data_IF_296761203582
#
_entry.id   IF_296761203582
#
_cell.length_a   1.000
_cell.length_b   1.000
_cell.length_c   1.000
_cell.angle_alpha   90.00
_cell.angle_beta   90.00
_cell.angle_gamma   90.00
#
_symmetry.space_group_name_H-M   'P 1'
#
loop_
_entity.id
_entity.type
_entity.pdbx_description
1 polymer ?
#
# COMPACT_ATOMS: atom_id res chain seq x y z
N UNK A 1 -23.37 0.72 -23.25
CA UNK A 1 -24.17 0.26 -21.90
C UNK A 1 -23.44 -1.13 -21.55
N UNK A 2 -23.00 -1.90 -22.37
CA UNK A 2 -22.28 -3.40 -22.08
C UNK A 2 -20.76 -3.39 -22.57
N UNK A 3 -20.35 -2.57 -23.94
CA UNK A 3 -18.99 -2.23 -24.43
C UNK A 3 -18.22 -1.83 -23.52
N UNK A 4 -18.47 -0.51 -22.77
CA UNK A 4 -17.75 0.12 -21.59
C UNK A 4 -17.13 -0.82 -20.63
N UNK A 5 -17.50 -2.14 -20.19
CA UNK A 5 -17.42 -3.11 -19.46
C UNK A 5 -16.18 -3.77 -19.63
N UNK A 6 -15.66 -3.62 -20.88
CA UNK A 6 -14.71 -4.59 -21.18
C UNK A 6 -13.06 -4.15 -21.21
N UNK A 7 -13.11 -3.13 -20.87
CA UNK A 7 -11.67 -2.39 -20.31
C UNK A 7 -11.43 -2.44 -18.97
N UNK A 8 -12.19 -2.82 -18.58
CA UNK A 8 -12.06 -2.57 -16.50
C UNK A 8 -10.75 -4.00 -16.11
N UNK A 9 -10.60 -4.62 -17.05
CA UNK A 9 -10.06 -5.91 -16.89
C UNK A 9 -8.75 -5.69 -17.43
N UNK A 10 -7.33 -4.68 -18.34
CA UNK A 10 -6.30 -4.87 -18.21
C UNK A 10 -5.31 -3.64 -17.39
N UNK A 11 -5.69 -4.15 -16.00
CA UNK A 11 -4.26 -3.55 -15.46
C UNK A 11 -2.72 -4.03 -15.77
N UNK A 12 -2.18 -2.91 -15.57
CA UNK A 12 -0.17 -2.88 -15.49
C UNK A 12 0.30 -3.96 -14.87
N UNK A 13 0.55 -4.90 -15.51
CA UNK A 13 1.44 -5.92 -14.25
C UNK A 13 0.36 -6.98 -13.22
N UNK A 14 -0.49 -7.77 -14.70
CA UNK A 14 -0.87 -8.89 -13.98
C UNK A 14 -0.24 -10.03 -12.97
N UNK A 15 -0.05 -10.13 -11.68
CA UNK A 15 0.91 -11.23 -10.93
C UNK A 15 0.44 -12.68 -11.51
N UNK A 16 1.44 -13.08 -12.42
CA UNK A 16 1.14 -14.44 -12.83
C UNK A 16 1.15 -15.08 -12.56
N UNK A 17 2.17 -15.15 -10.96
CA UNK A 17 2.33 -16.17 -9.61
C UNK A 17 2.28 -15.89 -8.86
N UNK A 18 1.44 -15.18 -8.01
CA UNK A 18 1.08 -14.59 -6.64
C UNK A 18 2.14 -15.29 -5.40
N UNK A 19 3.26 -16.28 -5.61
CA UNK A 19 4.06 -17.10 -4.79
C UNK A 19 5.66 -17.14 -5.57
N UNK A 20 5.72 -16.46 -6.97
CA UNK A 20 6.85 -16.00 -7.39
C UNK A 20 7.52 -15.12 -6.28
N UNK A 21 8.58 -15.78 -5.74
CA UNK A 21 9.50 -14.84 -4.49
C UNK A 21 10.28 -14.34 -5.09
N UNK A 22 10.74 -14.24 -6.54
CA UNK A 22 11.42 -13.29 -7.41
C UNK A 22 11.53 -12.42 -7.79
N UNK A 23 9.90 -12.37 -8.12
CA UNK A 23 8.43 -11.25 -8.53
C UNK A 23 8.35 -10.68 -7.58
N UNK A 24 7.82 -10.99 -6.19
CA UNK A 24 7.53 -10.17 -4.74
C UNK A 24 8.82 -9.73 -4.54
N UNK A 25 10.10 -10.04 -4.62
CA UNK A 25 10.84 -9.20 -3.99
C UNK A 25 11.04 -8.37 -5.01
N UNK A 26 10.86 -8.23 -6.32
CA UNK A 26 11.11 -6.85 -7.41
C UNK A 26 10.58 -5.87 -7.06
N UNK A 27 8.96 -6.29 -6.88
CA UNK A 27 7.87 -5.42 -6.48
C UNK A 27 7.80 -5.11 -5.29
N UNK A 28 8.29 -6.05 -4.07
CA UNK A 28 9.02 -5.19 -2.61
C UNK A 28 9.83 -4.21 -2.37
N UNK A 29 10.79 -4.37 -3.27
CA UNK A 29 12.15 -3.35 -3.56
C UNK A 29 11.86 -2.49 -4.38
N UNK A 30 10.91 -2.23 -5.77
CA UNK A 30 10.32 -1.12 -5.87
C UNK A 30 8.97 -0.07 -5.22
N UNK A 31 9.03 -0.65 -4.13
CA UNK A 31 7.60 -0.41 -3.68
C UNK A 31 8.27 0.88 -2.78
N UNK A 32 7.58 2.10 -2.92
CA UNK A 32 7.71 3.30 -1.94
C UNK A 32 7.24 3.39 -0.73
N UNK A 33 6.04 1.74 -0.69
CA UNK A 33 5.63 1.48 0.46
C UNK A 33 6.67 0.70 1.71
N UNK A 34 6.29 1.68 2.67
CA UNK A 34 7.35 0.43 3.56
C UNK A 34 6.72 -1.00 3.86
N UNK A 35 7.39 -1.95 3.89
CA UNK A 35 7.03 -2.95 4.32
C UNK A 35 7.15 -3.34 5.69
N UNK A 36 7.17 -2.53 6.64
CA UNK A 36 6.90 -2.78 8.00
C UNK A 36 5.07 -2.89 8.17
N UNK A 37 5.13 -3.90 9.03
CA UNK A 37 3.61 -3.69 9.53
C UNK A 37 3.30 -2.34 10.54
N UNK A 38 1.83 -1.82 10.41
CA UNK A 38 1.22 -0.61 11.06
C UNK A 38 1.52 -1.30 12.61
N UNK A 39 2.02 -2.06 13.41
CA UNK A 39 2.59 -2.23 14.60
C UNK A 39 4.23 -1.76 14.90
N UNK A 40 4.58 -2.47 14.04
CA UNK A 40 6.21 -1.72 13.98
C UNK A 40 6.14 -0.25 13.60
N UNK A 41 6.02 0.27 12.79
CA UNK A 41 5.51 1.40 12.67
C UNK A 41 5.12 2.39 13.68
N UNK A 42 3.73 1.80 14.38
CA UNK A 42 3.24 2.61 16.03
C UNK A 42 4.46 2.66 16.89
N UNK A 43 5.34 1.55 17.03
CA UNK A 43 6.18 1.35 17.88
C UNK A 43 7.30 2.18 17.75
N UNK A 44 8.08 2.28 16.43
CA UNK A 44 8.44 3.27 16.21
C UNK A 44 8.48 4.49 16.37
N UNK A 45 7.08 4.83 15.84
CA UNK A 45 6.87 6.47 16.43
C UNK A 45 6.39 6.86 17.28
N UNK A 46 6.05 6.16 18.47
CA UNK A 46 5.95 6.64 19.92
C UNK A 46 7.76 6.10 20.49
N UNK A 47 7.99 5.76 19.94
CA UNK A 47 9.47 6.00 20.77
C UNK A 47 10.39 7.07 19.68
N UNK A 48 10.11 7.51 18.60
CA UNK A 48 11.08 8.74 18.24
C UNK A 48 10.03 9.84 18.65
N UNK A 49 8.94 10.08 18.58
CA UNK A 49 7.62 11.07 18.51
C UNK A 49 7.22 11.63 19.72
N UNK A 50 6.66 9.90 20.74
CA UNK A 50 6.31 10.15 21.43
C UNK A 50 4.52 9.63 21.16
N UNK A 51 4.29 10.04 19.87
CA UNK A 51 3.18 9.72 19.35
C UNK A 51 2.71 8.94 18.07
N UNK A 52 1.93 8.41 17.59
CA UNK A 52 1.74 7.44 16.39
C UNK A 52 0.70 8.80 15.57
N UNK A 53 1.75 9.27 15.23
CA UNK A 53 1.61 10.43 14.17
C UNK A 53 1.00 9.90 12.55
N UNK A 54 0.98 8.69 12.24
CA UNK A 54 0.91 8.42 10.78
C UNK A 54 -0.59 7.86 10.69
N UNK A 55 -1.59 7.93 12.40
CA UNK A 55 -2.60 7.42 11.94
C UNK A 55 -3.54 8.52 11.86
N UNK A 56 -3.51 9.73 12.57
CA UNK A 56 -3.74 11.31 12.42
C UNK A 56 -3.96 11.45 10.62
N UNK A 57 -2.23 11.43 9.71
CA UNK A 57 -2.01 11.69 8.75
C UNK A 57 -3.18 10.85 7.66
N UNK A 58 -2.90 9.60 8.01
CA UNK A 58 -4.13 8.49 7.06
C UNK A 58 -5.46 8.97 7.40
N UNK A 59 -5.67 9.31 8.54
CA UNK A 59 -7.22 9.88 8.97
C UNK A 59 -8.03 11.08 8.07
N UNK A 60 -6.80 11.90 8.20
CA UNK A 60 -6.89 13.70 7.36
C UNK A 60 -6.94 13.14 6.52
N UNK A 61 -5.99 12.51 5.25
CA UNK A 61 -6.19 12.42 4.39
C UNK A 61 -7.00 11.45 3.58
N UNK A 62 -7.61 10.53 4.64
CA UNK A 62 -9.12 10.11 3.92
C UNK A 62 -10.67 11.07 3.92
N UNK A 63 -10.39 11.94 5.07
CA UNK A 63 -11.25 12.83 5.28
C UNK A 63 -11.19 13.96 4.08
N UNK A 64 -10.09 14.21 3.70
CA UNK A 64 -9.62 15.11 1.94
C UNK A 64 -10.34 14.78 1.08
N UNK A 65 -10.47 13.26 1.36
CA UNK A 65 -10.97 12.19 -0.33
C UNK A 65 -12.34 12.26 -0.58
N UNK A 66 -13.25 12.51 0.84
CA UNK A 66 -14.68 12.53 0.70
C UNK A 66 -14.92 13.94 0.26
#
# INVERSE_FOLDING_TARGET
MEEDLKDIHRPQGEIVDPLDPEGYARRAAASAFPGETFRVLKEKELRQFGAYRTRRLVLEAWNRLK
#
